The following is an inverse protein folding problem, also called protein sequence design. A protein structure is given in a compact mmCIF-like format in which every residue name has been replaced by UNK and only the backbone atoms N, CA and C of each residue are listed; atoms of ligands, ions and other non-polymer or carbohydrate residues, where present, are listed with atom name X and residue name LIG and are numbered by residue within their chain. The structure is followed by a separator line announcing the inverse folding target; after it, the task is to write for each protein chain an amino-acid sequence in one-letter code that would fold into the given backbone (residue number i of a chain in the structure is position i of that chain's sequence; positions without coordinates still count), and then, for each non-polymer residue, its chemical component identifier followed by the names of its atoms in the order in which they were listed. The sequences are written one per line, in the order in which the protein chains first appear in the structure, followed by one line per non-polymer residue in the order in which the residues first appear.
data_IF_312997711729
#
_entry.id   IF_312997711729
#
_cell.length_a   1.000
_cell.length_b   1.000
_cell.length_c   1.000
_cell.angle_alpha   90.00
_cell.angle_beta   90.00
_cell.angle_gamma   90.00
#
_symmetry.space_group_name_H-M   'P 1'
#
loop_
_entity.id
_entity.type
_entity.pdbx_description
1 polymer ?
#
# COMPACT_ATOMS: atom_id res chain seq x y z
N UNK A 1 16.87 11.87 25.86
CA UNK A 1 15.63 10.43 25.91
C UNK A 1 16.15 9.71 24.69
N UNK A 2 16.66 8.26 24.75
CA UNK A 2 16.85 7.60 23.23
C UNK A 2 15.46 7.10 22.90
N UNK A 3 15.45 7.99 21.47
CA UNK A 3 14.45 7.94 20.68
C UNK A 3 14.77 5.98 20.16
N UNK A 4 13.35 5.88 20.86
CA UNK A 4 14.00 4.19 20.28
C UNK A 4 13.23 4.16 18.55
N UNK A 5 14.70 3.87 18.26
CA UNK A 5 14.23 3.50 16.45
C UNK A 5 12.84 2.87 16.30
N UNK A 6 11.94 3.52 15.66
CA UNK A 6 10.73 2.92 14.65
C UNK A 6 11.52 1.62 14.07
N UNK A 7 10.72 0.88 13.82
CA UNK A 7 10.99 -0.93 13.44
C UNK A 7 10.16 -1.21 12.51
N UNK A 8 10.19 -1.19 11.14
CA UNK A 8 8.95 -2.14 10.23
C UNK A 8 9.35 -2.85 9.65
N UNK A 9 9.02 -4.29 10.24
CA UNK A 9 8.75 -5.41 9.43
C UNK A 9 7.89 -5.68 8.09
N UNK A 10 8.20 -6.30 6.91
CA UNK A 10 7.83 -6.20 6.07
C UNK A 10 8.34 -7.35 5.32
N UNK A 11 7.60 -8.09 4.32
CA UNK A 11 7.85 -9.31 3.22
C UNK A 11 9.53 -8.91 2.81
N UNK A 12 10.55 -9.94 3.17
CA UNK A 12 11.23 -10.57 2.74
C UNK A 12 11.52 -10.20 0.96
N UNK A 13 10.53 -10.02 0.04
CA UNK A 13 10.22 -10.23 -1.24
C UNK A 13 10.18 -8.36 -1.68
N UNK A 14 9.90 -7.60 -0.92
CA UNK A 14 9.29 -6.53 -0.74
C UNK A 14 8.14 -5.87 -1.86
N UNK A 15 7.19 -6.85 -1.56
CA UNK A 15 5.87 -7.11 -2.63
C UNK A 15 4.67 -7.13 -1.91
N UNK A 16 4.34 -6.71 -0.28
CA UNK A 16 3.67 -6.44 0.01
C UNK A 16 2.49 -5.09 -0.10
N UNK A 17 1.80 -4.80 -1.02
CA UNK A 17 1.08 -3.47 -1.20
C UNK A 17 1.20 -3.08 0.38
N UNK A 18 0.61 -3.78 1.85
CA UNK A 18 0.22 -3.12 2.47
C UNK A 18 1.63 -2.68 3.38
N UNK A 19 2.60 -3.36 3.50
CA UNK A 19 4.26 -3.08 3.65
C UNK A 19 4.46 -1.71 2.61
N UNK A 20 4.64 -1.16 1.35
CA UNK A 20 4.78 -0.19 0.95
C UNK A 20 3.75 0.98 1.19
N UNK A 21 2.64 1.00 1.75
CA UNK A 21 2.12 1.68 2.11
C UNK A 21 2.34 2.40 3.72
N UNK A 22 2.80 1.77 4.77
CA UNK A 22 3.35 1.95 5.79
C UNK A 22 4.85 3.12 5.57
N UNK A 23 5.88 2.07 4.57
CA UNK A 23 6.68 2.23 4.35
C UNK A 23 6.67 3.90 3.41
N UNK A 24 6.03 4.04 2.53
CA UNK A 24 5.86 5.68 2.13
C UNK A 24 5.31 6.35 3.24
N UNK A 25 4.22 5.73 3.74
CA UNK A 25 3.93 6.79 4.71
C UNK A 25 4.89 7.38 6.02
N UNK A 26 6.04 6.42 6.20
CA UNK A 26 7.19 6.89 7.22
C UNK A 26 8.47 7.81 6.57
N UNK A 27 8.32 7.65 4.77
CA UNK A 27 9.21 8.45 4.13
C UNK A 27 8.64 9.81 4.06
N UNK A 28 7.13 10.13 3.75
CA UNK A 28 6.45 11.35 3.50
C UNK A 28 6.15 11.89 4.72
N UNK A 29 6.37 11.45 5.91
CA UNK A 29 6.47 11.81 7.00
C UNK A 29 7.63 12.36 7.54
N UNK A 30 8.84 12.20 6.99
CA UNK A 30 10.52 12.28 7.22
C UNK A 30 10.58 11.23 8.62
N UNK A 31 10.31 10.59 9.14
CA UNK A 31 10.44 9.62 9.91
C UNK A 31 11.81 8.94 9.86
N UNK A 32 12.78 8.54 10.66
CA UNK A 32 13.87 7.35 10.54
C UNK A 32 13.38 6.46 11.27
N UNK A 33 13.65 5.18 10.54
CA UNK A 33 13.24 4.01 11.08
C UNK A 33 13.90 3.19 10.41
N UNK A 34 14.17 2.27 10.99
CA UNK A 34 14.81 0.59 10.60
C UNK A 34 13.82 -0.45 9.52
N UNK A 35 13.75 -0.75 8.47
CA UNK A 35 13.14 -1.79 8.23
C UNK A 35 13.62 -3.31 7.90
N UNK A 36 12.87 -4.26 8.91
CA UNK A 36 13.42 -5.78 9.02
C UNK A 36 12.51 -6.64 8.28
N UNK A 37 13.10 -7.57 7.77
CA UNK A 37 12.55 -8.29 6.81
C UNK A 37 12.09 -9.87 7.70
N UNK A 38 11.29 -10.65 6.96
CA UNK A 38 10.39 -12.02 7.34
C UNK A 38 10.52 -12.62 5.97
N UNK A 39 10.89 -13.74 6.10
CA UNK A 39 10.41 -14.71 5.24
C UNK A 39 8.95 -15.08 5.66
N UNK A 40 8.25 -15.35 4.45
CA UNK A 40 6.89 -15.59 4.83
C UNK A 40 6.49 -16.89 4.41
N UNK A 41 6.92 -17.11 3.28
CA UNK A 41 7.47 -18.94 3.06
C UNK A 41 7.95 -19.78 3.92
N UNK A 42 9.40 -19.12 4.52
CA UNK A 42 9.23 -20.10 5.64
C UNK A 42 8.91 -19.83 7.30
N UNK A 43 7.21 -19.17 6.92
CA UNK A 43 6.33 -18.73 8.22
C UNK A 43 6.81 -17.88 9.02
N UNK A 44 8.25 -17.03 9.34
CA UNK A 44 9.12 -16.81 10.16
C UNK A 44 8.04 -15.49 11.04
N UNK A 45 6.94 -14.99 10.36
CA UNK A 45 5.91 -14.44 11.23
C UNK A 45 4.99 -14.83 11.91
N UNK A 46 5.56 -16.45 11.87
CA UNK A 46 4.55 -17.18 13.27
C UNK A 46 5.61 -18.21 14.16
N UNK A 47 6.38 -17.35 14.14
CA UNK A 47 7.68 -17.84 15.09
C UNK A 47 7.77 -16.94 16.29
N UNK A 48 7.62 -17.78 17.66
CA UNK A 48 7.01 -17.21 18.86
C UNK A 48 7.53 -15.59 19.17
N UNK A 49 9.09 -15.04 18.69
CA UNK A 49 9.24 -13.80 19.27
C UNK A 49 8.40 -12.70 18.32
N UNK A 50 8.27 -13.32 16.64
CA UNK A 50 7.05 -12.19 16.21
C UNK A 50 5.62 -12.05 16.34
N UNK A 51 5.89 -13.34 16.75
CA UNK A 51 4.18 -13.81 17.03
C UNK A 51 3.84 -12.99 18.63
N UNK A 52 4.58 -12.78 19.24
CA UNK A 52 4.54 -11.72 20.39
C UNK A 52 4.63 -10.00 20.25
N UNK A 53 5.32 -10.03 19.10
CA UNK A 53 5.51 -8.44 18.41
C UNK A 53 4.35 -8.21 17.69
N UNK A 54 3.44 -9.48 16.90
CA UNK A 54 2.65 -9.02 15.94
C UNK A 54 1.08 -10.08 16.09
N UNK A 55 0.09 -8.89 16.84
CA UNK A 55 -1.54 -9.10 16.78
C UNK A 55 -1.74 -10.31 16.21
N UNK A 56 -1.47 -10.04 14.96
CA UNK A 56 -2.11 -10.70 13.69
C UNK A 56 -1.20 -11.65 13.00
N UNK A 57 0.55 -11.62 13.50
CA UNK A 57 1.76 -12.11 12.81
C UNK A 57 1.25 -11.94 11.75
N UNK A 58 0.98 -10.69 11.14
CA UNK A 58 1.15 -10.23 9.42
C UNK A 58 2.19 -9.27 9.05
N UNK A 59 2.84 -8.95 8.00
CA UNK A 59 3.50 -7.93 7.54
C UNK A 59 2.06 -6.60 6.53
N UNK A 60 2.26 -5.09 7.25
CA UNK A 60 3.61 -4.89 7.78
C UNK A 60 3.09 -4.94 9.34
N UNK A 61 3.60 -4.88 10.21
CA UNK A 61 4.02 -4.91 11.42
C UNK A 61 4.91 -3.52 11.85
N UNK A 62 4.43 -2.10 12.85
CA UNK A 62 5.20 -1.26 13.06
C UNK A 62 5.47 -1.56 14.64
N UNK A 63 6.82 -1.57 15.29
CA UNK A 63 7.38 -1.35 16.70
C UNK A 63 7.68 0.13 16.55
N UNK A 64 7.25 0.75 17.73
CA UNK A 64 7.47 1.85 18.23
C UNK A 64 7.88 1.65 19.83
N UNK A 65 9.06 1.73 19.94
CA UNK A 65 9.22 1.23 21.40
C UNK A 65 8.72 0.11 21.58
N UNK A 66 8.27 -0.29 23.14
CA UNK A 66 7.44 -1.60 23.73
C UNK A 66 5.71 -1.60 23.21
N UNK A 67 5.55 -0.68 22.28
CA UNK A 67 3.98 -0.79 21.29
C UNK A 67 4.54 -0.79 19.93
N UNK A 68 3.18 -1.68 19.84
CA UNK A 68 3.79 -2.56 18.28
C UNK A 68 2.38 -2.53 17.71
N UNK A 69 1.79 -2.49 16.67
CA UNK A 69 0.63 -2.52 15.68
C UNK A 69 0.84 -3.04 14.38
N UNK A 70 -0.22 -3.90 14.04
CA UNK A 70 -0.53 -4.30 12.65
C UNK A 70 -1.12 -3.78 12.12
N UNK A 71 -1.75 -4.17 10.67
CA UNK A 71 -3.14 -3.06 9.75
C UNK A 71 -2.31 -1.37 9.34
N UNK A 72 -1.78 -1.58 8.28
CA UNK A 72 -1.20 -0.63 7.47
C UNK A 72 -2.26 0.60 7.88
N UNK A 73 -3.42 0.44 7.31
CA UNK A 73 -4.16 2.03 7.68
C UNK A 73 -4.29 1.85 8.61
N UNK A 74 -4.68 1.70 10.00
CA UNK A 74 -4.13 1.81 11.70
C UNK A 74 -3.31 2.72 11.92
N UNK A 75 -1.98 1.82 11.15
CA UNK A 75 -0.14 2.43 11.65
C UNK A 75 0.06 3.69 10.59
N UNK A 76 -0.65 4.13 9.48
CA UNK A 76 -0.68 5.06 9.12
C UNK A 76 -1.56 6.13 9.63
N UNK A 77 -2.72 6.07 10.16
CA UNK A 77 -3.67 6.87 10.80
C UNK A 77 -2.58 7.31 12.78
N UNK A 78 -2.37 6.12 13.08
CA UNK A 78 -1.74 6.29 14.57
C UNK A 78 -0.07 6.99 13.97
N UNK A 79 0.39 6.78 13.06
CA UNK A 79 1.79 8.00 12.40
C UNK A 79 1.16 9.17 12.30
N UNK A 80 0.25 9.57 11.79
CA UNK A 80 -0.34 11.12 11.78
C UNK A 80 -0.93 11.57 12.98
N UNK A 81 -1.52 10.73 13.96
CA UNK A 81 -1.55 10.83 15.29
C UNK A 81 -0.52 11.63 16.52
N UNK A 82 -0.05 10.47 16.52
CA UNK A 82 1.75 10.52 16.97
C UNK A 82 2.63 11.35 16.86
N UNK A 83 2.69 11.41 15.32
CA UNK A 83 4.05 11.90 14.98
C UNK A 83 3.79 13.44 14.09
N UNK A 84 3.57 14.94 14.23
CA UNK A 84 3.60 16.19 14.31
C UNK A 84 4.17 16.18 12.91
N UNK A 85 3.94 17.23 11.77
CA UNK A 85 4.55 17.55 10.78
C UNK A 85 3.34 17.07 9.79
N UNK A 86 4.04 16.65 8.57
CA UNK A 86 3.31 16.50 7.05
C UNK A 86 2.61 15.03 7.69
N UNK A 87 1.25 15.59 7.21
CA UNK A 87 0.24 14.80 7.40
C UNK A 87 -0.07 13.72 6.20
N UNK A 88 -0.67 13.00 6.28
CA UNK A 88 -0.04 11.74 5.01
C UNK A 88 -2.13 11.04 4.64
N UNK A 89 -2.98 12.24 5.44
CA UNK A 89 -4.13 11.93 5.35
C UNK A 89 -5.29 13.17 4.99
N UNK A 90 -5.74 13.33 4.51
CA UNK A 90 -6.41 14.95 4.12
C UNK A 90 -7.09 15.56 5.78
N UNK A 91 -7.05 16.63 5.80
CA UNK A 91 -6.96 17.29 6.54
C UNK A 91 -8.45 17.79 7.01
N UNK A 92 -9.34 17.95 6.14
CA UNK A 92 -10.74 17.68 6.21
C UNK A 92 -11.69 16.78 6.46
N UNK A 93 -12.39 16.59 7.36
CA UNK A 93 -13.14 15.07 8.16
C UNK A 93 -14.33 14.55 6.84
N UNK A 94 -14.55 15.20 5.86
CA UNK A 94 -15.04 14.47 4.66
C UNK A 94 -14.35 13.65 3.94
N UNK A 95 -13.19 14.30 3.65
CA UNK A 95 -12.10 14.04 2.60
C UNK A 95 -11.10 12.50 3.42
N UNK A 96 -11.43 12.76 4.81
CA UNK A 96 -10.53 11.61 5.23
C UNK A 96 -10.97 10.59 5.73
N UNK A 97 -12.68 11.02 5.57
CA UNK A 97 -13.58 9.66 5.61
C UNK A 97 -13.64 8.90 4.53
N UNK A 98 -13.71 9.51 3.15
CA UNK A 98 -13.64 8.90 2.31
C UNK A 98 -11.96 8.59 1.58
N UNK A 99 -10.86 8.55 2.65
CA UNK A 99 -9.61 8.54 2.02
C UNK A 99 -9.77 6.68 3.13
N UNK A 100 -10.04 7.18 4.37
CA UNK A 100 -10.46 5.66 4.91
C UNK A 100 -11.63 4.36 4.28
N UNK A 101 -12.38 4.96 3.34
CA UNK A 101 -13.18 4.17 2.65
C UNK A 101 -12.75 3.70 1.70
N UNK A 102 -11.89 4.56 0.83
CA UNK A 102 -11.01 4.09 -0.35
C UNK A 102 -9.89 2.76 0.32
N UNK A 103 -9.36 3.08 1.23
CA UNK A 103 -8.52 2.49 1.77
C UNK A 103 -9.25 0.72 2.51
N UNK A 104 -9.57 1.11 3.19
CA UNK A 104 -10.65 0.13 3.72
C UNK A 104 -11.34 -0.99 2.58
N UNK A 105 -11.80 -0.35 1.59
CA UNK A 105 -12.92 -0.79 0.27
C UNK A 105 -11.41 -1.42 -0.61
N UNK A 106 -10.20 -1.12 -0.68
CA UNK A 106 -9.55 -1.67 -1.57
C UNK A 106 -8.79 -3.26 -0.92
N UNK A 107 -8.56 -3.48 0.32
CA UNK A 107 -7.93 -3.81 1.60
C UNK A 107 -9.26 -5.16 1.92
N UNK A 108 -10.51 -5.36 1.75
CA UNK A 108 -11.81 -6.33 1.39
C UNK A 108 -12.34 -6.43 0.44
N UNK A 109 -12.65 -5.49 -0.23
CA UNK A 109 -12.95 -5.98 -1.55
C UNK A 109 -11.67 -6.38 -2.52
N UNK A 110 -12.49 -6.44 -4.16
CA UNK A 110 -11.33 -6.78 -5.17
C UNK A 110 -10.75 -8.17 -4.86
N UNK A 111 -10.89 -9.04 -4.40
CA UNK A 111 -10.07 -10.35 -4.07
C UNK A 111 -9.46 -11.02 -5.31
N UNK A 112 -10.53 -11.40 -6.77
CA UNK A 112 -9.96 -11.89 -7.65
C UNK A 112 -8.86 -10.63 -8.44
N UNK A 113 -9.00 -9.62 -8.41
CA UNK A 113 -7.90 -9.25 -8.98
C UNK A 113 -6.44 -9.58 -8.63
N UNK A 114 -6.81 -9.97 -6.71
CA UNK A 114 -5.45 -9.64 -6.08
C UNK A 114 -5.27 -10.89 -6.23
N UNK A 115 -5.78 -11.78 -6.37
CA UNK A 115 -5.33 -13.32 -7.09
C UNK A 115 -4.86 -13.69 -8.27
N UNK A 116 -5.36 -12.91 -9.29
CA UNK A 116 -5.46 -13.24 -10.89
C UNK A 116 -4.04 -12.26 -11.16
N UNK A 117 -3.85 -10.99 -10.35
CA UNK A 117 -2.86 -10.13 -10.61
C UNK A 117 -2.45 -9.78 -9.38
N UNK A 118 -2.01 -10.64 -8.59
CA UNK A 118 -0.62 -10.35 -7.67
C UNK A 118 0.58 -9.67 -7.37
N UNK A 119 0.57 -9.08 -6.65
CA UNK A 119 1.96 -7.99 -6.47
C UNK A 119 3.48 -8.55 -7.07
N UNK A 120 3.44 -9.74 -7.55
CA UNK A 120 4.27 -10.15 -7.95
C UNK A 120 4.24 -9.85 -9.58
N UNK A 121 2.92 -9.27 -10.25
CA UNK A 121 2.63 -8.71 -11.47
C UNK A 121 3.77 -7.32 -11.35
N UNK A 122 3.55 -6.32 -10.51
CA UNK A 122 3.94 -5.33 -10.08
C UNK A 122 5.30 -4.96 -9.70
N UNK A 123 5.85 -5.86 -9.05
CA UNK A 123 7.12 -6.21 -8.20
C UNK A 123 8.19 -6.68 -9.30
N UNK A 124 7.90 -8.45 -9.90
CA UNK A 124 8.65 -9.11 -10.48
C UNK A 124 8.01 -8.66 -11.86
N UNK A 125 7.32 -8.17 -12.39
CA UNK A 125 7.06 -7.97 -13.99
C UNK A 125 6.26 -9.72 -14.50
N UNK A 126 5.76 -10.23 -13.31
CA UNK A 126 5.24 -11.63 -13.97
C UNK A 126 3.96 -11.39 -14.77
N UNK A 127 3.55 -12.21 -15.80
CA UNK A 127 2.48 -11.78 -16.89
C UNK A 127 1.72 -12.82 -16.70
N UNK A 128 0.60 -12.61 -16.39
CA UNK A 128 -0.85 -13.39 -16.12
C UNK A 128 -1.83 -13.39 -17.15
N UNK A 129 -2.06 -14.69 -17.51
CA UNK A 129 -3.76 -14.78 -18.61
C UNK A 129 -4.84 -13.64 -18.03
N UNK A 130 -5.48 -13.78 -19.09
CA UNK A 130 -6.65 -13.11 -19.11
C UNK A 130 -7.41 -13.33 -18.10
N UNK A 131 -8.02 -11.50 -17.77
CA UNK A 131 -9.23 -12.32 -16.17
C UNK A 131 -9.97 -13.34 -16.91
N UNK A 132 -10.59 -13.88 -15.18
CA UNK A 132 -11.60 -14.91 -15.19
C UNK A 132 -13.23 -13.56 -15.45
N UNK A 133 -14.09 -14.07 -16.08
CA UNK A 133 -15.18 -13.11 -15.92
C UNK A 133 -15.74 -12.35 -14.18
N UNK A 134 -15.08 -13.10 -13.25
CA UNK A 134 -15.26 -12.76 -11.71
C UNK A 134 -13.91 -11.28 -11.76
N UNK A 135 -13.17 -11.73 -11.97
CA UNK A 135 -12.02 -10.39 -12.13
C UNK A 135 -12.08 -9.47 -13.13
N UNK A 136 -12.60 -9.81 -13.94
CA UNK A 136 -13.24 -8.74 -14.99
C UNK A 136 -14.07 -7.84 -14.48
N UNK A 137 -15.28 -8.41 -13.58
CA UNK A 137 -16.30 -7.65 -12.90
C UNK A 137 -15.42 -6.58 -11.84
N UNK A 138 -14.20 -7.42 -10.97
CA UNK A 138 -13.54 -6.26 -10.03
C UNK A 138 -13.38 -5.29 -10.95
N UNK A 139 -12.50 -5.50 -12.09
CA UNK A 139 -11.33 -4.62 -12.83
C UNK A 139 -12.48 -3.44 -13.00
N UNK A 140 -13.69 -3.82 -13.83
CA UNK A 140 -14.99 -2.71 -14.23
C UNK A 140 -15.25 -1.84 -12.69
N UNK A 141 -15.57 -2.30 -11.71
CA UNK A 141 -15.81 -1.72 -10.32
C UNK A 141 -14.61 -1.14 -9.82
N UNK A 142 -13.70 -1.47 -10.22
CA UNK A 142 -12.49 -0.50 -9.81
C UNK A 142 -12.19 0.67 -10.47
N UNK A 143 -12.26 0.10 -11.99
CA UNK A 143 -11.82 1.57 -13.00
C UNK A 143 -13.35 2.57 -12.56
N UNK A 144 -14.44 1.97 -12.42
CA UNK A 144 -15.86 3.09 -12.54
C UNK A 144 -15.69 4.04 -11.44
N UNK A 145 -14.65 3.12 -9.82
CA UNK A 145 -14.78 4.03 -9.18
C UNK A 145 -13.87 4.56 -9.16
N UNK A 146 -12.45 4.53 -9.50
CA UNK A 146 -11.80 5.36 -9.48
C UNK A 146 -11.77 6.39 -10.23
N UNK A 147 -12.52 6.24 -11.75
CA UNK A 147 -13.31 7.72 -12.55
C UNK A 147 -13.55 8.39 -11.72
N UNK A 148 -14.91 7.96 -10.79
CA UNK A 148 -15.81 8.89 -10.15
C UNK A 148 -14.92 9.58 -8.95
N UNK A 149 -13.83 9.12 -8.56
CA UNK A 149 -13.16 9.62 -7.23
C UNK A 149 -12.24 10.97 -8.05
N UNK A 150 -11.88 10.61 -9.02
CA UNK A 150 -10.61 11.40 -9.76
C UNK A 150 -11.55 12.81 -10.78
N UNK A 151 -13.35 12.30 -10.73
CA UNK A 151 -13.55 13.41 -11.38
C UNK A 151 -13.52 15.34 -11.00
N UNK A 152 -13.31 15.81 -12.09
CA UNK A 152 -12.67 17.21 -11.82
C UNK A 152 -11.44 17.65 -11.49
N UNK A 153 -10.99 16.60 -10.70
CA UNK A 153 -9.12 16.47 -10.31
C UNK A 153 -8.75 14.98 -10.56
N UNK A 154 -7.62 14.89 -11.57
CA UNK A 154 -6.64 13.64 -12.32
C UNK A 154 -5.71 13.29 -11.35
N UNK A 155 -5.83 14.86 -10.98
CA UNK A 155 -3.69 14.65 -10.45
C UNK A 155 -3.81 13.69 -8.99
N UNK A 156 -4.56 14.17 -7.98
CA UNK A 156 -5.12 13.49 -6.87
C UNK A 156 -6.49 12.97 -6.28
N UNK A 157 -6.83 12.03 -5.41
CA UNK A 157 -8.05 11.84 -4.71
C UNK A 157 -8.96 12.58 -4.27
N UNK A 158 -8.37 13.64 -4.09
CA UNK A 158 -8.73 14.80 -2.99
C UNK A 158 -8.44 16.11 -3.39
N UNK A 159 -7.60 16.32 -4.14
CA UNK A 159 -7.55 17.71 -4.35
C UNK A 159 -5.91 17.49 -4.10
N UNK A 160 -5.52 17.08 -2.57
CA UNK A 160 -3.93 16.92 -2.61
C UNK A 160 -3.47 15.36 -2.27
N UNK A 161 -2.45 15.29 -2.09
CA UNK A 161 -1.71 14.36 -2.05
C UNK A 161 -2.28 13.28 -0.86
N UNK A 162 -2.54 12.03 -0.77
CA UNK A 162 -2.79 11.43 0.39
C UNK A 162 -1.76 9.73 0.56
N UNK A 163 -1.97 9.38 1.26
CA UNK A 163 -1.36 7.72 1.04
C UNK A 163 -2.69 6.56 0.56
N UNK A 164 -3.90 7.19 0.47
CA UNK A 164 -4.69 6.04 -0.40
C UNK A 164 -4.59 6.82 -1.83
N UNK A 165 -4.03 7.57 -2.46
CA UNK A 165 -3.54 7.71 -3.64
C UNK A 165 -2.35 7.03 -4.26
N UNK A 166 -1.09 6.15 -3.21
CA UNK A 166 -0.59 5.12 -3.42
C UNK A 166 -0.88 3.78 -3.28
N UNK A 167 -2.48 3.62 -2.31
CA UNK A 167 -3.28 2.20 -2.57
C UNK A 167 -3.73 2.36 -3.41
N UNK A 168 -4.55 2.69 -3.95
CA UNK A 168 -5.30 3.04 -5.54
C UNK A 168 -4.17 2.71 -6.73
N UNK A 169 -2.86 3.50 -7.07
CA UNK A 169 -2.21 3.06 -7.57
C UNK A 169 -1.31 2.01 -7.51
N UNK A 170 -1.63 1.39 -6.92
CA UNK A 170 -0.96 -0.05 -6.29
C UNK A 170 -2.05 -0.63 -6.93
N UNK A 171 -3.29 -1.02 -6.99
CA UNK A 171 -4.44 -1.43 -7.36
C UNK A 171 -4.77 -1.48 -8.79
N UNK A 172 -4.43 -0.22 -9.34
CA UNK A 172 -4.29 0.09 -10.96
C UNK A 172 -3.60 -0.40 -11.67
N UNK A 173 -1.74 -0.80 -10.92
CA UNK A 173 -0.94 -1.27 -11.27
C UNK A 173 -0.90 -2.38 -11.72
N UNK A 174 -1.55 -3.22 -11.17
CA UNK A 174 -1.86 -4.44 -10.95
C UNK A 174 -2.72 -5.09 -12.47
N UNK A 175 -3.34 -4.60 -13.27
CA UNK A 175 -4.12 -4.22 -14.69
C UNK A 175 -2.98 -3.59 -15.54
N UNK A 176 -3.00 -2.46 -15.14
CA UNK A 176 -1.95 -1.50 -15.95
C UNK A 176 -0.70 -2.38 -16.29
N UNK A 177 0.51 -2.59 -15.29
CA UNK A 177 1.81 -3.86 -15.45
C UNK A 177 1.44 -4.75 -16.31
N UNK A 178 0.43 -5.69 -15.56
CA UNK A 178 0.22 -6.78 -16.70
C UNK A 178 -0.05 -6.51 -18.18
N UNK A 179 -0.40 -5.65 -18.60
CA UNK A 179 -1.12 -5.33 -20.08
C UNK A 179 -2.39 -5.36 -20.11
N UNK A 180 -3.16 -4.94 -19.26
CA UNK A 180 -4.48 -5.13 -19.38
C UNK A 180 -5.28 -3.61 -19.84
N UNK A 181 -6.51 -3.47 -20.68
CA UNK A 181 -7.14 -2.67 -21.37
C UNK A 181 -7.18 -1.49 -19.53
N UNK A 182 -6.95 -0.72 -19.68
CA UNK A 182 -7.03 0.81 -18.74
C UNK A 182 -7.28 1.88 -18.93
N UNK A 183 -8.54 2.54 -18.64
CA UNK A 183 -8.50 4.28 -19.45
C UNK A 183 -7.55 4.65 -19.25
N UNK A 184 -7.01 5.41 -20.58
CA UNK A 184 -5.21 6.53 -20.47
C UNK A 184 -5.66 7.33 -19.12
N UNK A 185 -6.45 8.15 -18.57
CA UNK A 185 -6.67 9.32 -17.47
C UNK A 185 -5.63 8.17 -16.28
N UNK A 186 -6.34 6.84 -15.67
CA UNK A 186 -6.26 6.10 -14.68
C UNK A 186 -4.68 5.20 -14.81
N UNK A 187 -4.40 5.15 -16.10
CA UNK A 187 -2.59 4.54 -16.11
C UNK A 187 -1.97 6.63 -16.16
N UNK A 188 -2.24 7.32 -16.56
CA UNK A 188 -1.63 8.72 -16.12
C UNK A 188 -1.88 9.34 -14.89
N UNK A 189 -2.38 8.61 -14.10
CA UNK A 189 -3.00 8.84 -12.83
C UNK A 189 -1.97 7.89 -12.46
N UNK A 190 -2.13 6.94 -12.53
CA UNK A 190 -1.06 5.53 -11.51
C UNK A 190 0.54 5.76 -11.63
N UNK A 191 0.65 6.34 -12.79
CA UNK A 191 1.72 6.70 -13.42
C UNK A 191 2.55 7.84 -12.47
N UNK A 192 1.59 8.99 -12.55
CA UNK A 192 2.45 10.34 -11.47
C UNK A 192 2.36 9.70 -10.06
N UNK A 193 1.04 8.48 -9.76
CA UNK A 193 1.84 8.03 -7.56
C UNK A 193 2.90 7.32 -7.79
N UNK A 194 3.11 6.77 -8.78
CA UNK A 194 4.46 6.24 -8.89
C UNK A 194 5.55 6.22 -9.05
N UNK A 195 5.76 7.76 -10.05
CA UNK A 195 6.64 8.54 -10.16
C UNK A 195 7.18 9.10 -8.38
N UNK A 196 6.49 9.42 -7.79
CA UNK A 196 6.85 9.82 -5.80
C UNK A 196 8.11 8.84 -5.57
N UNK A 197 9.12 9.99 -4.88
CA UNK A 197 10.03 9.53 -4.70
C UNK A 197 9.82 8.39 -3.42
N UNK A 198 8.93 8.55 -2.51
CA UNK A 198 8.85 7.59 -1.77
C UNK A 198 8.23 6.20 -2.08
N UNK A 199 7.67 6.16 -2.77
CA UNK A 199 7.13 5.12 -3.92
C UNK A 199 8.67 4.98 -4.74
N UNK A 200 9.58 5.18 -5.13
CA UNK A 200 10.47 4.94 -6.23
C UNK A 200 11.47 4.23 -5.18
N UNK A 201 11.43 4.87 -3.97
CA UNK A 201 12.62 3.83 -2.82
C UNK A 201 12.25 2.31 -2.55
N UNK A 202 10.63 2.53 -2.45
CA UNK A 202 10.36 1.28 -2.52
C UNK A 202 10.38 -0.03 -3.32
N UNK A 203 9.97 0.66 -4.89
CA UNK A 203 10.14 0.41 -5.87
C UNK A 203 11.57 -0.41 -6.63
N UNK A 204 12.18 0.03 -6.16
CA UNK A 204 13.92 -0.04 -6.10
C UNK A 204 14.23 -0.87 -4.91
N UNK A 205 14.13 -1.42 -4.17
CA UNK A 205 14.69 -2.05 -3.44
C UNK A 205 14.83 -3.47 -3.91
N UNK A 206 16.06 -3.77 -3.23
CA UNK A 206 16.87 -5.16 -3.94
C UNK A 206 16.03 -6.13 -3.82
N UNK A 207 15.46 -6.98 -4.46
CA UNK A 207 14.46 -8.20 -4.42
C UNK A 207 15.02 -9.40 -4.63
N UNK A 208 14.83 -10.18 -3.61
CA UNK A 208 15.41 -11.86 -4.08
C UNK A 208 14.90 -12.31 -5.43
N UNK A 209 15.57 -13.36 -6.20
CA UNK A 209 15.00 -14.11 -7.34
C UNK A 209 13.55 -15.03 -6.56
N UNK A 210 12.91 -15.15 -7.43
CA UNK A 210 11.67 -15.96 -7.33
C UNK A 210 12.07 -17.75 -7.54
#
# INVERSE_FOLDING_TARGET
MNASSLRLYVDAQFTSPYAMSVFVTLREKGLAFDTLTLDLDAAHNRQADFARLSLTQRVPTLADGDFSLSESSAISEYLDEVYPGTTVNPADPKLRARARQVQAWLRSDLLPIRQERSTLVVFYGQKMPPLSPVAEAAARKLIGAAQMLLAGNPTHLFGEWSIADVDLAVMLNRLILNGDNVPAELVAYAERQWQRPSVQEWVNQPRPAL
#
